data_IF_846864032689
#
_entry.id   IF_846864032689
#
_cell.length_a   1.000
_cell.length_b   1.000
_cell.length_c   1.000
_cell.angle_alpha   90.00
_cell.angle_beta   90.00
_cell.angle_gamma   90.00
#
_symmetry.space_group_name_H-M   'P 1'
#
loop_
_entity.id
_entity.type
_entity.pdbx_description
1 polymer ?
#
# COMPACT_ATOMS: atom_id res chain seq x y z
N UNK A 1 -1.11 15.41 -10.27
CA UNK A 1 -1.37 14.63 -8.93
C UNK A 1 -3.02 14.34 -9.04
N UNK A 2 -2.95 12.98 -8.46
CA UNK A 2 -4.53 12.01 -7.98
C UNK A 2 -4.94 12.92 -7.10
N UNK A 3 -6.04 13.82 -7.40
CA UNK A 3 -6.70 14.37 -6.11
C UNK A 3 -8.18 13.52 -6.02
N UNK A 4 -8.81 13.63 -4.98
CA UNK A 4 -10.14 13.47 -4.71
C UNK A 4 -11.09 13.32 -5.56
N UNK A 5 -10.74 15.00 -6.66
CA UNK A 5 -12.22 15.13 -7.69
C UNK A 5 -11.97 14.20 -8.71
N UNK A 6 -10.90 13.37 -9.19
CA UNK A 6 -10.04 12.88 -10.02
C UNK A 6 -10.55 11.25 -9.87
N UNK A 7 -10.33 10.96 -8.05
CA UNK A 7 -10.90 9.45 -7.48
C UNK A 7 -11.80 9.19 -7.70
N UNK A 8 -13.10 10.38 -7.23
CA UNK A 8 -14.84 10.40 -7.68
C UNK A 8 -14.64 10.06 -8.91
N UNK A 9 -14.46 10.89 -9.99
CA UNK A 9 -14.40 10.60 -11.12
C UNK A 9 -14.12 9.24 -11.73
N UNK A 10 -12.99 8.51 -11.52
CA UNK A 10 -12.73 7.25 -11.64
C UNK A 10 -14.02 6.23 -11.07
N UNK A 11 -14.04 6.50 -9.49
CA UNK A 11 -15.45 5.13 -9.56
C UNK A 11 -16.45 5.32 -9.91
N UNK A 12 -16.96 6.56 -9.80
CA UNK A 12 -18.35 7.07 -11.05
C UNK A 12 -18.33 6.09 -12.41
N UNK A 13 -17.10 6.50 -12.81
CA UNK A 13 -17.07 5.40 -14.15
C UNK A 13 -16.24 3.65 -13.90
N UNK A 14 -15.96 3.45 -13.17
CA UNK A 14 -15.59 2.15 -12.58
C UNK A 14 -16.56 1.04 -13.11
N UNK A 15 -16.28 -0.09 -13.92
CA UNK A 15 -16.17 -1.64 -13.73
C UNK A 15 -15.28 -2.44 -12.76
N UNK A 16 -16.51 -2.61 -11.70
CA UNK A 16 -14.92 -3.45 -10.84
C UNK A 16 -14.81 -4.91 -11.32
N UNK A 17 -15.52 -5.23 -12.89
CA UNK A 17 -15.31 -6.29 -12.97
C UNK A 17 -13.76 -6.53 -13.97
N UNK A 18 -13.88 -5.32 -14.88
CA UNK A 18 -12.99 -4.23 -15.68
C UNK A 18 -12.47 -3.22 -15.52
N UNK A 19 -11.99 -2.79 -14.19
CA UNK A 19 -10.80 -1.50 -14.00
C UNK A 19 -10.50 -0.64 -15.22
N UNK A 20 -10.01 -1.66 -16.11
CA UNK A 20 -9.27 -0.78 -17.62
C UNK A 20 -10.08 -0.55 -18.47
N UNK A 21 -11.17 -0.76 -18.57
CA UNK A 21 -12.68 -0.43 -19.22
C UNK A 21 -12.98 1.34 -18.68
N UNK A 22 -12.38 1.46 -17.72
CA UNK A 22 -13.12 2.93 -16.99
C UNK A 22 -12.71 3.72 -17.71
N UNK A 23 -13.66 5.08 -17.54
CA UNK A 23 -13.76 6.19 -18.33
C UNK A 23 -12.43 6.99 -18.00
N UNK A 24 -11.68 7.12 -17.04
CA UNK A 24 -10.38 7.11 -16.81
C UNK A 24 -9.57 6.54 -16.54
N UNK A 25 -8.40 6.73 -17.46
CA UNK A 25 -7.49 5.27 -17.58
C UNK A 25 -6.93 4.97 -16.56
N UNK A 26 -6.69 3.51 -16.39
CA UNK A 26 -5.91 3.11 -15.13
C UNK A 26 -5.15 1.83 -15.79
N UNK A 27 -4.00 1.88 -15.20
CA UNK A 27 -3.51 0.23 -15.12
C UNK A 27 -3.74 -0.41 -14.02
N UNK A 28 -3.85 -1.89 -13.84
CA UNK A 28 -3.29 -2.53 -13.05
C UNK A 28 -2.45 -3.19 -12.67
N UNK A 29 -1.43 -2.43 -11.11
CA UNK A 29 0.16 -2.66 -10.82
C UNK A 29 -0.39 -3.99 -9.66
N UNK A 30 -1.41 -4.49 -8.88
CA UNK A 30 -1.38 -5.67 -8.72
C UNK A 30 -2.61 -5.84 -7.41
N UNK A 31 -2.64 -7.33 -7.13
CA UNK A 31 -4.23 -7.49 -6.71
C UNK A 31 -3.55 -7.81 -4.94
N UNK A 32 -4.49 -7.57 -3.95
CA UNK A 32 -4.44 -7.95 -2.76
C UNK A 32 -5.69 -8.83 -2.40
N UNK A 33 -5.48 -9.29 -1.40
CA UNK A 33 -7.11 -10.36 -1.41
C UNK A 33 -8.71 -9.31 -1.48
N UNK A 34 -7.98 -8.27 -1.02
CA UNK A 34 -9.51 -6.98 -0.70
C UNK A 34 -9.44 -6.15 -1.13
N UNK A 35 -8.34 -5.69 -1.85
CA UNK A 35 -8.00 -4.44 -2.87
C UNK A 35 -6.99 -4.86 -3.89
N UNK A 36 -7.39 -3.67 -4.97
CA UNK A 36 -6.25 -3.88 -5.82
C UNK A 36 -5.01 -2.17 -5.79
N UNK A 37 -4.33 -2.40 -6.23
CA UNK A 37 -3.36 -1.35 -6.87
C UNK A 37 -3.20 -1.15 -8.02
N UNK A 38 -3.52 0.42 -8.42
CA UNK A 38 -3.94 0.69 -9.75
C UNK A 38 -3.33 1.99 -9.89
N UNK A 39 -2.26 2.41 -11.23
CA UNK A 39 -1.91 3.64 -11.82
C UNK A 39 -3.50 4.01 -12.17
N UNK A 40 -3.73 5.60 -11.81
CA UNK A 40 -4.86 5.97 -12.16
C UNK A 40 -4.21 7.32 -12.92
N UNK A 41 -5.40 7.77 -14.34
CA UNK A 41 -4.78 8.74 -15.29
C UNK A 41 -3.73 8.69 -15.50
N UNK A 42 -3.26 7.72 -15.60
CA UNK A 42 -1.80 7.84 -16.46
C UNK A 42 -0.58 8.49 -15.48
N UNK A 43 -0.88 8.66 -14.36
CA UNK A 43 -0.20 8.96 -13.15
C UNK A 43 1.26 7.70 -12.62
N UNK A 44 2.47 7.87 -13.27
CA UNK A 44 3.73 6.80 -13.32
C UNK A 44 3.49 7.54 -11.86
N UNK A 45 3.70 8.29 -11.35
CA UNK A 45 4.61 8.74 -10.06
C UNK A 45 3.27 8.58 -8.83
N UNK A 46 2.42 8.20 -9.11
CA UNK A 46 1.35 7.40 -7.85
C UNK A 46 1.10 6.10 -7.90
N UNK A 47 0.75 4.86 -6.74
CA UNK A 47 0.53 3.86 -6.92
C UNK A 47 -0.89 3.84 -6.16
N UNK A 48 -1.96 3.75 -6.25
CA UNK A 48 -3.76 4.08 -6.13
C UNK A 48 -3.50 2.50 -5.03
N UNK A 49 -3.61 2.54 -3.74
CA UNK A 49 -4.03 1.12 -3.30
C UNK A 49 -5.74 1.49 -3.00
N UNK A 50 -7.05 0.82 -3.76
CA UNK A 50 -8.20 0.74 -3.58
C UNK A 50 -9.16 -0.06 -3.06
N UNK A 51 -9.43 0.23 -2.26
CA UNK A 51 -10.48 -0.47 -0.85
C UNK A 51 -11.60 -0.16 -0.43
N UNK A 52 -12.48 -1.49 -1.47
CA UNK A 52 -13.73 -0.86 -1.38
C UNK A 52 -14.66 -1.96 -0.26
N UNK A 53 -14.48 -1.14 0.70
CA UNK A 53 -14.56 -2.32 1.73
C UNK A 53 -15.40 -1.68 3.20
N UNK A 54 -15.97 -0.28 2.75
CA UNK A 54 -16.43 0.50 3.97
C UNK A 54 -18.21 0.78 3.44
N UNK A 55 -18.53 0.41 4.89
CA UNK A 55 -20.61 0.45 4.50
C UNK A 55 -20.70 1.93 4.90
N UNK A 56 -19.61 2.72 5.57
CA UNK A 56 -19.91 4.53 5.70
C UNK A 56 -18.84 5.21 5.67
N UNK A 57 -18.61 6.39 5.66
CA UNK A 57 -18.03 7.34 5.77
C UNK A 57 -16.65 7.16 6.86
N UNK A 58 -17.35 7.54 7.94
CA UNK A 58 -16.77 7.15 9.34
C UNK A 58 -15.97 6.06 9.50
N UNK A 59 -16.67 4.99 8.87
CA UNK A 59 -15.72 3.29 9.14
C UNK A 59 -14.45 3.75 8.13
N UNK A 60 -14.11 4.28 7.15
CA UNK A 60 -13.22 4.65 6.54
C UNK A 60 -12.41 5.53 6.79
N UNK A 61 -12.84 6.87 7.36
CA UNK A 61 -11.88 7.74 8.12
C UNK A 61 -11.31 7.20 9.43
N UNK A 62 -12.00 6.06 10.23
CA UNK A 62 -11.61 5.70 11.09
C UNK A 62 -10.28 4.55 11.02
N UNK A 63 -10.55 3.95 9.71
CA UNK A 63 -9.28 3.19 9.09
C UNK A 63 -8.38 3.64 8.86
N UNK A 64 -8.34 4.69 7.90
CA UNK A 64 -7.36 5.68 7.46
C UNK A 64 -6.41 6.36 8.25
N UNK A 65 -7.12 6.87 9.61
CA UNK A 65 -6.71 7.34 11.07
C UNK A 65 -5.48 6.05 11.75
N UNK A 66 -6.24 5.09 11.88
CA UNK A 66 -5.24 3.86 12.32
C UNK A 66 -4.08 3.25 11.24
N UNK A 67 -4.40 3.45 10.14
CA UNK A 67 -3.23 3.26 8.90
C UNK A 67 -2.36 4.34 8.83
N UNK A 68 -2.65 5.63 9.27
CA UNK A 68 -1.71 6.70 9.36
C UNK A 68 -0.97 6.65 11.18
N UNK A 69 -1.78 6.19 11.86
CA UNK A 69 -0.89 5.58 13.15
C UNK A 69 0.19 4.47 13.02
N UNK A 70 -0.74 3.48 12.14
CA UNK A 70 0.49 2.19 11.94
C UNK A 70 1.72 2.66 10.94
N UNK A 71 1.38 2.94 9.97
CA UNK A 71 2.52 4.39 9.52
C UNK A 71 3.83 5.21 10.42
N UNK A 72 3.54 5.68 10.59
CA UNK A 72 3.44 6.66 11.67
C UNK A 72 4.63 5.17 12.55
N UNK A 73 3.93 4.27 13.35
CA UNK A 73 5.36 3.38 14.19
C UNK A 73 6.16 2.53 13.88
N UNK A 74 6.05 1.93 12.25
CA UNK A 74 7.23 2.14 11.81
C UNK A 74 7.66 3.04 11.48
N UNK A 75 7.90 3.54 10.90
CA UNK A 75 8.73 4.94 10.59
C UNK A 75 9.66 5.46 12.40
N UNK A 76 8.82 5.34 13.41
CA UNK A 76 9.31 5.48 14.51
C UNK A 76 10.20 4.48 15.10
N UNK A 77 9.93 3.03 14.76
CA UNK A 77 10.52 1.85 14.77
C UNK A 77 11.86 1.65 13.91
N UNK A 78 11.74 3.00 13.26
CA UNK A 78 12.96 3.31 12.01
C UNK A 78 13.00 2.41 10.79
N UNK A 79 11.86 1.84 10.43
CA UNK A 79 11.73 1.41 8.41
C UNK A 79 11.49 2.55 7.77
N UNK A 80 11.58 2.19 6.88
CA UNK A 80 11.38 2.93 5.63
C UNK A 80 9.92 2.90 4.72
N UNK A 81 9.18 3.82 5.21
CA UNK A 81 8.01 3.72 4.63
C UNK A 81 7.79 4.57 4.04
N UNK A 82 7.11 4.59 2.49
CA UNK A 82 7.12 5.51 1.80
C UNK A 82 6.20 6.32 2.17
N UNK A 83 5.97 7.78 1.22
CA UNK A 83 5.35 8.62 1.36
C UNK A 83 3.99 8.38 1.01
N UNK A 84 3.29 8.44 1.69
CA UNK A 84 1.72 8.39 1.85
C UNK A 84 0.31 9.28 2.08
N UNK A 85 -0.28 8.98 1.46
CA UNK A 85 -1.63 10.02 1.55
C UNK A 85 -3.04 8.91 1.40
N UNK A 86 -4.24 9.47 2.04
CA UNK A 86 -5.39 8.96 2.16
C UNK A 86 -6.59 9.74 1.11
N UNK A 87 -7.36 9.24 0.61
CA UNK A 87 -8.64 9.90 -0.22
C UNK A 87 -9.69 8.79 0.20
N UNK A 88 -10.93 9.70 0.62
CA UNK A 88 -12.17 8.37 0.95
C UNK A 88 -13.23 9.42 -0.44
N UNK A 89 -13.55 8.23 -0.83
CA UNK A 89 -14.81 8.67 -2.12
C UNK A 89 -16.29 8.07 -2.12
N UNK A 90 -16.94 7.99 -3.04
CA UNK A 90 -18.36 7.19 -3.22
C UNK A 90 -17.99 6.60 -3.70
N UNK A 91 -18.50 4.95 -3.25
CA UNK A 91 -18.33 4.30 -4.49
C UNK A 91 -20.06 3.53 -4.95
N UNK A 92 -20.44 2.31 -6.01
CA UNK A 92 -21.20 2.02 -5.96
C UNK A 92 -21.96 1.46 -5.20
N UNK A 93 -23.49 1.56 -5.18
CA UNK A 93 -24.18 1.13 -3.75
C UNK A 93 -24.00 1.57 -2.59
N UNK A 94 -23.77 2.85 -2.23
CA UNK A 94 -23.27 3.55 -1.28
C UNK A 94 -22.12 2.99 -0.67
N UNK A 95 -21.25 2.24 -0.95
CA UNK A 95 -20.22 2.39 -0.09
C UNK A 95 -18.97 3.03 0.01
N UNK A 96 -18.91 3.32 1.00
CA UNK A 96 -17.14 4.18 0.93
C UNK A 96 -16.01 3.20 0.13
N UNK A 97 -15.48 4.16 -0.53
CA UNK A 97 -13.91 3.42 -1.14
C UNK A 97 -12.99 4.18 -0.33
N UNK A 98 -11.81 3.26 0.20
CA UNK A 98 -10.59 4.28 0.68
C UNK A 98 -9.79 4.17 -0.76
N UNK A 99 -9.00 5.33 -0.69
CA UNK A 99 -7.70 5.00 -1.42
C UNK A 99 -6.25 5.37 -0.07
N UNK A 100 -5.24 4.64 -0.56
CA UNK A 100 -4.40 4.95 -0.12
C UNK A 100 -3.28 5.10 -1.47
N UNK A 101 -3.07 6.45 -1.40
CA UNK A 101 -1.89 6.37 -2.07
C UNK A 101 -0.31 6.65 -2.23
N UNK A 102 0.22 6.30 -2.54
CA UNK A 102 1.48 6.30 -2.01
C UNK A 102 2.51 6.56 -3.71
N UNK A 103 3.95 6.90 -3.59
CA UNK A 103 4.96 7.00 -4.17
C UNK A 103 4.89 5.66 -5.08
N UNK A 104 4.86 5.59 -6.71
CA UNK A 104 5.09 4.53 -6.75
C UNK A 104 6.74 4.05 -7.10
N UNK A 105 6.84 3.23 -6.19
CA UNK A 105 8.25 2.31 -7.10
C UNK A 105 8.67 1.51 -7.95
N UNK A 106 9.71 1.49 -8.30
CA UNK A 106 10.51 0.38 -9.18
C UNK A 106 9.89 -0.45 -9.21
N UNK A 107 9.14 -1.33 -10.20
CA UNK A 107 8.58 -2.48 -10.16
C UNK A 107 9.89 -3.56 -9.91
N UNK A 108 10.81 -3.29 -10.89
CA UNK A 108 12.12 -4.30 -10.55
C UNK A 108 12.91 -4.36 -9.50
N UNK A 109 12.48 -3.89 -8.60
CA UNK A 109 13.13 -3.54 -6.81
C UNK A 109 12.66 -4.35 -6.00
N UNK A 110 11.00 -5.06 -6.15
CA UNK A 110 10.47 -5.41 -5.57
C UNK A 110 11.26 -7.16 -5.00
N UNK A 111 11.36 -7.33 -3.96
CA UNK A 111 12.29 -8.14 -3.51
C UNK A 111 11.75 -10.17 -3.90
N UNK A 112 10.32 -10.05 -4.29
CA UNK A 112 9.67 -11.24 -5.11
C UNK A 112 10.02 -11.31 -6.85
N UNK A 113 10.22 -10.25 -7.05
CA UNK A 113 11.03 -10.37 -8.42
C UNK A 113 12.93 -10.39 -8.58
N UNK A 114 13.45 -9.89 -7.60
CA UNK A 114 14.53 -10.14 -7.15
C UNK A 114 15.13 -11.74 -6.92
N UNK A 115 14.48 -12.17 -6.29
CA UNK A 115 15.01 -13.76 -6.03
C UNK A 115 14.77 -13.86 -7.29
N UNK A 116 14.34 -14.17 -8.59
CA UNK A 116 14.52 -14.71 -9.70
C UNK A 116 15.50 -14.17 -10.90
N UNK A 117 16.80 -13.69 -10.46
CA UNK A 117 17.78 -13.06 -10.87
C UNK A 117 19.11 -12.47 -10.33
N UNK A 118 18.92 -12.59 -9.06
CA UNK A 118 19.93 -12.34 -7.86
C UNK A 118 20.62 -13.88 -7.94
N UNK A 119 22.34 -13.84 -7.81
CA UNK A 119 22.76 -14.79 -7.54
C UNK A 119 22.91 -14.96 -5.88
N UNK A 120 23.65 -16.39 -5.30
CA UNK A 120 23.25 -16.87 -3.90
C UNK A 120 23.44 -15.74 -2.80
N UNK A 121 24.73 -15.32 -3.27
CA UNK A 121 25.54 -13.76 -2.37
C UNK A 121 24.47 -12.98 -2.50
N UNK A 122 23.79 -12.43 -3.63
CA UNK A 122 22.88 -11.47 -3.67
C UNK A 122 21.79 -11.66 -2.87
N UNK A 123 21.09 -12.96 -2.96
CA UNK A 123 20.14 -13.63 -2.35
C UNK A 123 20.11 -13.40 -0.97
N UNK A 124 21.53 -14.37 -0.63
CA UNK A 124 21.73 -14.29 1.02
C UNK A 124 21.73 -12.49 1.97
N UNK A 125 22.33 -11.49 0.86
CA UNK A 125 22.92 -10.00 1.56
C UNK A 125 21.16 -9.71 1.95
N UNK A 126 20.59 -9.84 0.59
CA UNK A 126 18.93 -9.27 0.81
C UNK A 126 18.19 -9.95 1.75
N UNK A 127 18.07 -11.13 2.31
CA UNK A 127 17.14 -11.93 3.48
C UNK A 127 17.91 -11.16 4.33
N UNK A 128 19.02 -11.15 4.33
CA UNK A 128 19.78 -10.53 5.69
C UNK A 128 19.15 -9.32 6.14
N UNK A 129 19.33 -8.42 4.55
CA UNK A 129 18.67 -6.91 5.32
C UNK A 129 17.01 -6.74 5.63
N UNK A 130 16.59 -7.68 4.84
CA UNK A 130 14.92 -7.97 5.53
C UNK A 130 14.93 -8.68 6.86
N UNK A 131 15.46 -9.80 7.18
CA UNK A 131 15.49 -9.61 8.48
C UNK A 131 16.04 -8.62 9.55
N UNK A 132 16.82 -8.09 8.85
CA UNK A 132 17.30 -6.80 10.26
C UNK A 132 16.08 -5.75 9.85
N UNK A 133 15.29 -5.52 9.36
CA UNK A 133 14.30 -4.54 8.92
C UNK A 133 12.94 -5.10 10.30
N UNK A 134 12.97 -6.34 10.08
CA UNK A 134 12.38 -7.26 11.24
C UNK A 134 12.53 -6.46 12.51
N UNK A 135 13.57 -6.83 12.73
CA UNK A 135 14.60 -6.88 13.98
C UNK A 135 13.94 -5.37 14.44
N UNK A 136 13.84 -4.44 14.01
CA UNK A 136 13.61 -3.64 14.50
C UNK A 136 12.20 -2.96 15.36
N UNK A 137 11.51 -4.05 14.27
CA UNK A 137 9.87 -3.92 14.71
C UNK A 137 9.72 -4.95 15.94
N UNK A 138 10.72 -5.74 15.95
CA UNK A 138 10.68 -6.59 17.44
C UNK A 138 11.65 -5.76 18.77
N UNK A 139 12.46 -5.21 18.52
CA UNK A 139 13.09 -4.35 19.39
C UNK A 139 12.09 -3.38 19.81
N UNK A 140 10.97 -2.66 18.79
CA UNK A 140 10.11 -1.31 18.83
C UNK A 140 9.00 -1.92 20.22
N UNK A 141 8.72 -3.25 19.72
CA UNK A 141 7.93 -4.09 20.49
C UNK A 141 8.50 -4.78 22.20
N UNK A 142 9.34 -4.59 22.00
CA UNK A 142 10.28 -4.93 23.61
C UNK A 142 10.27 -3.82 24.23
N UNK A 143 10.56 -2.16 23.59
CA UNK A 143 10.77 -1.26 24.37
C UNK A 143 9.39 -0.15 24.34
N UNK A 144 8.34 -0.57 24.04
CA UNK A 144 7.57 0.12 23.92
C UNK A 144 5.92 -0.17 24.71
N UNK A 145 4.85 0.43 24.43
CA UNK A 145 3.56 -0.03 25.31
C UNK A 145 3.55 -1.43 24.75
N UNK A 146 3.19 -2.18 26.26
CA UNK A 146 2.76 -3.75 25.80
C UNK A 146 1.62 -4.58 25.17
N UNK A 147 1.22 -2.98 25.37
CA UNK A 147 -0.77 -3.18 25.05
C UNK A 147 -0.82 -2.89 23.62
N UNK A 148 0.12 -2.31 23.02
CA UNK A 148 0.38 -1.95 21.19
C UNK A 148 1.54 -2.74 20.73
N UNK A 149 0.87 -3.96 20.37
CA UNK A 149 2.28 -4.75 19.17
C UNK A 149 2.17 -4.38 17.90
N UNK A 150 3.12 -3.86 17.09
CA UNK A 150 3.46 -3.82 15.64
C UNK A 150 3.13 -4.87 15.29
N UNK A 151 3.07 -5.23 13.74
CA UNK A 151 2.89 -6.72 12.87
C UNK A 151 3.43 -6.11 11.59
N UNK A 152 4.10 -6.81 11.11
CA UNK A 152 4.64 -6.80 9.38
C UNK A 152 4.06 -7.96 8.94
N UNK A 153 3.71 -7.59 7.89
CA UNK A 153 3.67 -8.66 6.72
C UNK A 153 5.32 -8.88 6.00
N UNK A 154 6.03 -10.42 6.34
CA UNK A 154 7.08 -10.75 5.74
C UNK A 154 6.95 -11.16 4.64
N UNK A 155 6.02 -11.07 3.64
CA UNK A 155 5.98 -11.28 2.24
C UNK A 155 7.37 -10.94 1.66
N UNK A 156 7.74 -11.08 0.78
CA UNK A 156 8.88 -10.36 -0.09
C UNK A 156 8.29 -9.41 -0.72
N UNK A 157 7.07 -9.57 -1.59
CA UNK A 157 6.09 -8.79 -2.35
C UNK A 157 6.26 -7.68 -1.54
N UNK A 158 6.35 -7.53 -0.28
CA UNK A 158 6.27 -6.03 0.63
C UNK A 158 7.22 -5.51 0.87
N UNK A 159 8.57 -6.01 0.14
CA UNK A 159 9.92 -5.27 0.23
C UNK A 159 10.62 -4.98 -0.62
N UNK A 160 11.05 -3.51 -0.68
CA UNK A 160 12.11 -3.21 -2.23
C UNK A 160 13.53 -2.59 -1.94
N UNK A 161 13.89 -3.07 -2.28
CA UNK A 161 15.37 -2.92 -2.16
C UNK A 161 15.48 -1.14 -3.15
N UNK A 162 15.95 -0.38 -2.17
CA UNK A 162 16.10 1.11 -2.65
C UNK A 162 17.68 1.48 -3.00
#
# INVERSE_FOLDING_TARGET
>A
MLDQDILQKFENGLDPQDPTASSIPCEILGYGEISCVLQVNNDTQIAAKRMPLFTSSSAAEKYAADYRKYCERLRTAGLLVPEDSTSIVNGHGGISVLYILQKQLPPSRFCHKLIHSQDADELEAMIQRIVAEIEKVWTYNSENDPNIKLAIDGQLSNWVLL
#
